data_IF_988446576013
#
_entry.id   IF_988446576013
#
_cell.length_a   1.000
_cell.length_b   1.000
_cell.length_c   1.000
_cell.angle_alpha   90.00
_cell.angle_beta   90.00
_cell.angle_gamma   90.00
#
_symmetry.space_group_name_H-M   'P 1'
#
loop_
_entity.id
_entity.type
_entity.pdbx_description
1 polymer ?
#
# COMPACT_ATOMS: atom_id res chain seq x y z
N UNK A 1 -52.14 -22.80 28.21
CA UNK A 1 -52.94 -22.36 27.32
C UNK A 1 -53.38 -20.81 27.98
N UNK A 2 -52.59 -19.34 27.43
CA UNK A 2 -52.76 -18.36 27.44
C UNK A 2 -52.60 -17.44 26.00
N UNK A 3 -53.48 -17.15 25.24
CA UNK A 3 -53.36 -16.52 23.98
C UNK A 3 -53.05 -15.11 24.45
N UNK A 4 -51.67 -14.56 23.45
CA UNK A 4 -51.34 -12.99 23.91
C UNK A 4 -51.71 -12.17 22.34
N UNK A 5 -52.97 -11.27 22.63
CA UNK A 5 -53.30 -10.51 21.30
C UNK A 5 -52.45 -9.40 21.23
N UNK A 6 -52.13 -9.42 19.85
CA UNK A 6 -51.06 -8.26 19.48
C UNK A 6 -51.90 -7.38 19.04
N UNK A 7 -52.29 -5.82 19.61
CA UNK A 7 -53.25 -4.47 18.86
C UNK A 7 -51.88 -3.88 17.73
N UNK A 8 -53.16 -3.93 16.85
CA UNK A 8 -52.60 -3.14 15.84
C UNK A 8 -52.93 -1.43 16.39
N UNK A 9 -51.83 -0.56 16.37
CA UNK A 9 -52.40 0.71 15.94
C UNK A 9 -51.89 1.16 14.39
N UNK A 10 -53.33 1.78 14.07
CA UNK A 10 -53.11 2.23 12.65
C UNK A 10 -53.23 4.00 13.16
N UNK A 11 -52.11 4.65 12.79
CA UNK A 11 -51.95 5.96 12.47
C UNK A 11 -52.20 6.50 11.41
N UNK A 12 -53.27 6.93 10.89
CA UNK A 12 -53.97 8.14 10.11
C UNK A 12 -53.11 9.37 9.88
N UNK A 13 -52.03 9.14 8.62
CA UNK A 13 -51.71 10.53 8.59
C UNK A 13 -52.59 11.50 7.29
N UNK A 14 -52.84 12.81 8.25
CA UNK A 14 -53.80 13.98 7.32
C UNK A 14 -52.44 14.63 6.09
N UNK A 15 -52.62 14.27 5.23
CA UNK A 15 -52.53 14.88 3.84
C UNK A 15 -52.61 16.21 3.84
N UNK A 16 -51.68 17.33 4.48
CA UNK A 16 -51.62 18.77 4.54
C UNK A 16 -51.26 18.71 2.79
N UNK A 17 -51.96 19.28 1.55
CA UNK A 17 -51.34 19.86 0.64
C UNK A 17 -51.01 20.73 0.28
N UNK A 18 -49.55 20.93 0.24
CA UNK A 18 -48.77 22.35 0.02
C UNK A 18 -48.80 22.30 -1.43
N UNK A 19 -48.65 23.04 -2.02
CA UNK A 19 -48.50 23.64 -3.74
C UNK A 19 -47.37 23.86 -3.60
N UNK A 20 -46.51 23.38 -3.68
CA UNK A 20 -44.35 24.22 -4.26
C UNK A 20 -44.84 23.89 -5.63
N UNK A 21 -44.54 25.24 -5.82
CA UNK A 21 -44.35 25.74 -7.73
C UNK A 21 -42.85 25.31 -7.69
N UNK A 22 -43.04 24.66 -8.93
CA UNK A 22 -41.97 23.96 -9.38
C UNK A 22 -40.92 25.04 -9.89
N UNK A 23 -39.95 25.32 -9.17
CA UNK A 23 -38.68 25.96 -9.32
C UNK A 23 -37.94 24.76 -10.02
N UNK A 24 -37.42 25.03 -11.25
CA UNK A 24 -36.80 24.05 -12.04
C UNK A 24 -35.69 24.35 -11.50
N UNK A 25 -35.23 23.56 -10.54
CA UNK A 25 -33.53 23.76 -10.43
C UNK A 25 -32.90 23.21 -11.57
N UNK A 26 -32.55 23.77 -11.97
CA UNK A 26 -31.07 23.74 -13.32
C UNK A 26 -30.16 22.89 -12.46
N UNK A 27 -30.39 21.63 -12.94
CA UNK A 27 -28.67 20.91 -13.03
C UNK A 27 -27.63 21.60 -13.98
N UNK A 28 -26.86 22.54 -12.32
CA UNK A 28 -25.93 23.31 -12.71
C UNK A 28 -25.27 21.76 -13.13
N UNK A 29 -24.40 21.80 -13.78
CA UNK A 29 -23.57 20.67 -15.03
C UNK A 29 -22.45 20.48 -13.74
N UNK A 30 -22.36 19.11 -13.61
CA UNK A 30 -21.51 18.50 -12.47
C UNK A 30 -20.10 19.09 -13.18
N UNK A 31 -19.44 19.91 -13.04
CA UNK A 31 -17.77 20.22 -13.41
C UNK A 31 -17.41 18.78 -13.84
N UNK A 32 -16.96 18.18 -14.95
CA UNK A 32 -16.55 17.23 -15.33
C UNK A 32 -15.20 17.62 -14.84
N UNK A 33 -14.75 16.66 -13.34
CA UNK A 33 -13.91 16.74 -12.54
C UNK A 33 -12.50 15.97 -13.09
N UNK A 34 -11.08 16.38 -13.26
CA UNK A 34 -10.19 15.46 -13.67
C UNK A 34 -9.31 15.52 -13.19
N UNK A 35 -8.68 15.01 -12.19
CA UNK A 35 -7.59 15.22 -11.17
C UNK A 35 -6.34 13.77 -11.66
N UNK A 36 -5.40 14.03 -11.12
CA UNK A 36 -3.96 13.40 -10.98
C UNK A 36 -4.39 13.11 -9.30
N UNK A 37 -4.20 11.06 -9.70
CA UNK A 37 -3.95 10.81 -8.34
C UNK A 37 -2.82 9.83 -7.62
N UNK A 38 -2.15 10.11 -6.98
CA UNK A 38 -1.60 9.12 -6.24
C UNK A 38 -2.27 8.20 -4.92
N UNK A 39 -2.27 7.17 -5.47
CA UNK A 39 -2.64 5.89 -4.31
C UNK A 39 -1.93 4.61 -4.59
N UNK A 40 -1.60 4.10 -3.42
CA UNK A 40 -0.38 2.65 -3.58
C UNK A 40 -1.48 1.48 -3.83
N UNK A 41 -2.99 1.76 -3.98
CA UNK A 41 -3.98 0.65 -4.19
C UNK A 41 -5.00 1.68 -4.65
N UNK A 42 -5.96 1.05 -5.52
CA UNK A 42 -7.39 1.96 -6.23
C UNK A 42 -8.35 1.65 -4.54
N UNK A 43 -7.92 0.80 -3.84
CA UNK A 43 -9.11 0.89 -2.39
C UNK A 43 -8.15 1.37 -0.90
N UNK A 44 -7.17 1.95 -1.69
CA UNK A 44 -6.31 2.49 -1.07
C UNK A 44 -7.28 4.02 -0.20
N UNK A 45 -7.35 3.98 0.91
CA UNK A 45 -8.07 5.15 1.76
C UNK A 45 -7.44 6.19 2.15
N UNK A 46 -5.83 6.42 1.68
CA UNK A 46 -5.44 7.11 1.46
C UNK A 46 -4.88 7.74 -0.25
N UNK A 47 -5.22 8.78 -0.22
CA UNK A 47 -4.86 9.82 -1.91
C UNK A 47 -4.60 10.69 -1.95
N UNK A 48 -3.63 11.35 -2.65
CA UNK A 48 -3.12 12.83 -3.09
C UNK A 48 -3.45 12.75 -4.41
N UNK A 49 -4.20 14.22 -4.17
CA UNK A 49 -5.32 14.78 -5.81
C UNK A 49 -4.39 16.11 -6.23
N UNK A 50 -4.55 16.54 -7.43
CA UNK A 50 -4.38 17.82 -8.21
C UNK A 50 -4.94 17.75 -9.87
N UNK A 51 -5.36 18.85 -9.72
CA UNK A 51 -5.81 18.84 -11.01
C UNK A 51 -5.52 18.47 -12.27
N UNK A 52 -6.05 17.60 -13.12
CA UNK A 52 -5.75 16.95 -13.99
C UNK A 52 -5.32 18.25 -15.66
N UNK A 53 -3.97 18.76 -15.93
CA UNK A 53 -4.53 19.84 -16.97
C UNK A 53 -5.01 19.64 -18.05
N UNK A 54 -6.21 20.56 -18.60
CA UNK A 54 -7.22 20.55 -19.96
C UNK A 54 -6.34 20.48 -21.15
N UNK A 55 -5.16 20.62 -20.98
CA UNK A 55 -4.62 20.14 -22.44
C UNK A 55 -3.82 18.80 -22.86
N UNK A 56 -3.66 18.16 -21.53
CA UNK A 56 -3.37 16.93 -21.86
C UNK A 56 -4.91 15.99 -21.93
N UNK A 57 -5.83 16.30 -20.83
CA UNK A 57 -7.00 16.26 -20.88
C UNK A 57 -7.59 15.73 -22.12
N UNK A 58 -7.34 17.08 -23.36
CA UNK A 58 -8.09 16.83 -24.59
C UNK A 58 -7.18 15.98 -25.36
N UNK A 59 -6.03 15.60 -25.01
CA UNK A 59 -4.94 14.53 -25.86
C UNK A 59 -5.72 12.70 -24.96
N UNK A 60 -6.25 13.35 -23.85
CA UNK A 60 -6.81 11.81 -23.54
C UNK A 60 -8.28 11.35 -24.11
N UNK A 61 -8.80 12.30 -24.11
CA UNK A 61 -10.41 12.44 -24.93
C UNK A 61 -10.31 11.74 -26.71
N UNK A 62 -9.21 13.25 -27.20
CA UNK A 62 -9.80 12.80 -28.50
C UNK A 62 -8.28 12.06 -29.10
N UNK A 63 -7.29 11.61 -28.48
CA UNK A 63 -6.17 10.64 -29.05
C UNK A 63 -6.71 9.65 -29.69
N UNK A 64 -5.40 9.05 -30.09
CA UNK A 64 -5.61 7.84 -30.55
C UNK A 64 -5.21 6.62 -29.57
N UNK A 65 -5.62 5.70 -29.55
CA UNK A 65 -5.34 4.61 -28.87
C UNK A 65 -5.62 3.12 -29.50
N UNK A 66 -3.93 2.19 -29.07
CA UNK A 66 -3.96 1.30 -29.28
C UNK A 66 -4.26 0.29 -27.96
N UNK A 67 -5.08 -1.09 -28.81
CA UNK A 67 -5.06 -1.81 -28.06
C UNK A 67 -3.69 -2.80 -27.55
N UNK A 68 -2.86 -3.45 -26.21
CA UNK A 68 -2.16 -3.62 -25.83
C UNK A 68 -1.98 -5.28 -25.67
N UNK A 69 -1.31 -6.00 -25.12
CA UNK A 69 -1.54 -7.76 -25.26
C UNK A 69 -0.90 -7.89 -23.86
N UNK A 70 -0.04 -6.38 -23.50
CA UNK A 70 0.18 -7.09 -22.32
C UNK A 70 -0.81 -6.43 -20.55
N UNK A 71 -0.58 -6.91 -19.48
CA UNK A 71 -1.04 -6.05 -18.65
C UNK A 71 -0.27 -4.64 -18.28
N UNK A 72 -1.17 -3.98 -17.75
CA UNK A 72 -1.11 -2.50 -17.33
C UNK A 72 0.39 -2.30 -16.61
N UNK A 73 1.39 -1.76 -16.88
CA UNK A 73 2.56 -2.25 -15.52
C UNK A 73 2.17 -1.38 -14.35
N UNK A 74 3.30 -1.64 -13.24
CA UNK A 74 2.82 -1.32 -12.19
C UNK A 74 2.82 0.21 -11.97
N UNK A 75 1.83 0.33 -11.14
CA UNK A 75 1.96 2.00 -10.71
C UNK A 75 1.59 2.63 -9.42
N UNK A 76 1.44 3.63 -9.21
CA UNK A 76 0.95 4.51 -8.55
C UNK A 76 0.17 5.73 -8.41
N UNK A 77 0.16 5.86 -9.84
CA UNK A 77 -0.40 7.12 -10.52
C UNK A 77 -1.55 7.26 -11.36
N UNK A 78 -2.30 7.93 -11.24
CA UNK A 78 -3.54 7.65 -12.21
C UNK A 78 -4.31 8.63 -12.49
N UNK A 79 -5.37 8.73 -13.47
CA UNK A 79 -6.43 9.79 -13.54
C UNK A 79 -7.63 9.31 -12.83
N UNK A 80 -8.18 10.17 -12.15
CA UNK A 80 -9.46 10.07 -12.01
C UNK A 80 -10.17 10.96 -12.52
N UNK A 81 -11.36 10.36 -13.62
CA UNK A 81 -12.79 11.10 -13.83
C UNK A 81 -13.74 11.32 -13.07
N UNK A 82 -14.09 12.37 -12.73
CA UNK A 82 -15.64 12.43 -11.98
C UNK A 82 -15.75 11.23 -10.82
N UNK A 83 -14.67 11.18 -9.90
CA UNK A 83 -14.39 10.71 -9.07
C UNK A 83 -14.36 8.85 -9.12
N UNK A 84 -13.86 8.60 -10.26
CA UNK A 84 -13.70 7.12 -10.53
C UNK A 84 -12.12 6.75 -11.37
N UNK A 85 -11.19 6.11 -10.80
CA UNK A 85 -10.32 5.55 -11.40
C UNK A 85 -10.28 5.04 -13.08
N UNK A 86 -9.92 5.92 -13.97
CA UNK A 86 -10.30 5.67 -15.53
C UNK A 86 -8.89 4.96 -16.03
N UNK A 87 -7.87 5.95 -15.86
CA UNK A 87 -6.67 5.93 -16.45
C UNK A 87 -5.27 5.91 -15.70
N UNK A 88 -4.06 4.88 -15.88
CA UNK A 88 -3.28 4.63 -14.89
C UNK A 88 -1.49 5.53 -16.03
N UNK A 89 -1.23 6.01 -15.51
CA UNK A 89 0.29 6.24 -15.50
C UNK A 89 0.96 5.32 -15.07
N UNK A 90 1.88 5.00 -16.27
CA UNK A 90 3.54 4.59 -15.99
C UNK A 90 4.79 5.41 -15.72
N UNK A 91 5.89 5.11 -15.35
CA UNK A 91 7.09 5.74 -15.15
C UNK A 91 7.52 6.27 -16.20
N UNK A 92 7.36 5.64 -17.51
CA UNK A 92 7.63 6.08 -19.06
C UNK A 92 6.42 6.85 -19.44
N UNK A 93 5.73 7.58 -18.71
CA UNK A 93 4.52 8.74 -18.41
C UNK A 93 4.15 8.37 -19.86
N UNK A 94 3.26 6.91 -20.17
CA UNK A 94 2.29 6.31 -20.71
C UNK A 94 1.10 6.25 -19.90
N UNK A 95 0.11 6.50 -20.69
CA UNK A 95 -1.60 6.53 -20.24
C UNK A 95 -1.96 5.30 -20.87
N UNK A 96 -2.22 4.89 -19.61
CA UNK A 96 -3.56 3.88 -20.05
C UNK A 96 -4.84 3.26 -19.58
N UNK A 97 -5.58 3.20 -20.76
CA UNK A 97 -6.78 3.19 -20.25
C UNK A 97 -7.67 1.72 -19.95
N UNK A 98 -7.95 2.33 -18.44
CA UNK A 98 -8.19 0.27 -17.64
C UNK A 98 -9.13 -0.43 -17.88
N UNK A 99 -10.20 0.47 -18.56
CA UNK A 99 -11.34 -0.30 -19.12
C UNK A 99 -11.18 -1.41 -20.22
N UNK A 100 -10.68 -0.67 -21.45
CA UNK A 100 -10.15 -1.24 -22.65
C UNK A 100 -8.97 -1.68 -22.70
N UNK A 101 -7.99 -1.50 -21.58
CA UNK A 101 -6.80 -2.27 -22.04
C UNK A 101 -5.89 -1.71 -23.15
N UNK A 102 -5.84 -0.21 -23.30
CA UNK A 102 -5.54 0.71 -24.37
C UNK A 102 -4.41 1.33 -24.22
N UNK A 103 -3.37 2.02 -24.90
CA UNK A 103 -2.28 2.56 -24.37
C UNK A 103 -2.64 3.89 -25.16
N UNK A 104 -3.11 4.93 -24.97
CA UNK A 104 -2.86 6.60 -25.40
C UNK A 104 -1.26 6.26 -26.47
N UNK A 105 -1.12 6.63 -27.60
CA UNK A 105 -0.19 6.81 -28.43
C UNK A 105 0.39 8.48 -28.03
N UNK A 106 1.95 8.86 -28.16
CA UNK A 106 2.71 9.14 -27.37
C UNK A 106 2.16 10.45 -27.80
N UNK A 107 2.47 11.21 -26.05
CA UNK A 107 2.22 12.91 -25.82
C UNK A 107 3.47 13.36 -26.66
N UNK A 108 2.78 14.59 -27.22
CA UNK A 108 3.60 15.86 -27.10
C UNK A 108 4.68 15.89 -26.26
N UNK A 109 6.18 16.12 -26.87
CA UNK A 109 6.93 16.39 -25.36
C UNK A 109 7.07 17.64 -24.72
N UNK A 110 6.02 18.50 -24.86
CA UNK A 110 5.83 19.75 -23.82
C UNK A 110 4.87 19.24 -23.10
N UNK A 111 3.48 18.40 -23.70
CA UNK A 111 2.61 17.72 -22.43
C UNK A 111 3.41 16.59 -22.05
N UNK A 112 4.46 16.04 -22.40
CA UNK A 112 5.12 15.28 -21.58
C UNK A 112 6.10 15.80 -20.43
N UNK A 113 6.79 16.98 -20.30
CA UNK A 113 8.13 18.04 -19.69
C UNK A 113 6.37 18.40 -18.19
N UNK A 114 5.20 18.74 -18.75
CA UNK A 114 4.37 19.08 -17.66
C UNK A 114 4.18 18.05 -16.75
N UNK A 115 3.48 16.91 -17.92
CA UNK A 115 2.92 15.65 -16.78
C UNK A 115 4.12 14.72 -15.80
N UNK A 116 5.40 15.06 -16.10
CA UNK A 116 6.46 14.66 -15.30
C UNK A 116 6.64 15.80 -14.34
N UNK A 117 7.09 16.71 -14.68
CA UNK A 117 6.92 17.74 -13.27
C UNK A 117 5.48 17.76 -12.45
N UNK A 118 4.23 17.24 -12.70
CA UNK A 118 3.35 17.63 -12.23
C UNK A 118 2.98 15.88 -11.16
N UNK A 119 3.69 14.97 -11.32
CA UNK A 119 3.68 14.01 -11.21
C UNK A 119 5.19 14.23 -9.92
N UNK A 120 5.75 14.31 -10.27
CA UNK A 120 6.92 14.70 -9.03
C UNK A 120 6.47 15.93 -7.99
N UNK A 121 6.15 16.27 -8.15
CA UNK A 121 5.34 17.91 -7.23
C UNK A 121 4.40 16.77 -6.37
N UNK A 122 3.38 16.25 -6.80
CA UNK A 122 2.45 14.95 -6.71
C UNK A 122 3.06 14.04 -5.72
N UNK A 123 4.16 13.59 -6.38
CA UNK A 123 4.81 12.14 -5.60
C UNK A 123 5.28 13.18 -4.27
N UNK A 124 6.08 13.94 -4.01
CA UNK A 124 6.72 15.15 -2.99
C UNK A 124 5.36 15.10 -1.89
N UNK A 125 4.60 15.30 -2.48
CA UNK A 125 3.02 15.60 -1.39
C UNK A 125 2.78 14.40 -1.10
N UNK A 126 2.55 13.23 -1.54
CA UNK A 126 1.99 12.01 -1.32
C UNK A 126 2.79 11.09 -0.09
N UNK A 127 4.07 10.95 -0.40
CA UNK A 127 4.91 10.22 0.05
C UNK A 127 6.00 10.89 1.22
N UNK A 128 6.55 10.13 2.04
CA UNK A 128 7.34 10.55 2.92
C UNK A 128 9.07 10.60 2.50
N UNK A 129 9.61 11.79 3.10
CA UNK A 129 10.92 11.98 2.60
C UNK A 129 11.81 10.48 3.90
N UNK A 130 12.44 10.06 2.70
CA UNK A 130 13.76 8.52 3.25
C UNK A 130 14.72 9.11 4.14
N UNK A 131 14.47 8.91 5.17
CA UNK A 131 15.59 9.56 6.20
C UNK A 131 16.11 8.44 7.19
N UNK A 132 17.27 8.30 7.76
CA UNK A 132 18.27 7.50 8.28
C UNK A 132 17.66 7.51 9.65
N UNK A 133 18.08 6.35 10.53
CA UNK A 133 17.26 6.39 11.66
C UNK A 133 18.44 7.38 12.29
N UNK A 134 19.73 7.75 12.03
CA UNK A 134 19.86 8.81 12.65
C UNK A 134 19.76 10.40 12.49
N UNK A 135 18.78 10.44 11.51
CA UNK A 135 18.28 11.52 11.21
C UNK A 135 17.04 11.64 11.62
N UNK A 136 16.41 10.34 11.96
CA UNK A 136 14.93 10.67 12.68
C UNK A 136 15.07 10.51 14.14
N UNK A 137 16.45 10.24 14.69
CA UNK A 137 16.43 9.96 16.12
C UNK A 137 16.59 11.70 16.25
N UNK A 138 17.53 12.56 15.66
CA UNK A 138 17.41 14.03 15.83
C UNK A 138 16.17 14.98 15.44
N UNK A 139 15.89 14.38 14.57
CA UNK A 139 14.43 15.12 14.18
C UNK A 139 12.97 14.56 15.46
N UNK A 140 13.19 13.43 15.71
CA UNK A 140 11.53 13.19 16.71
C UNK A 140 12.51 13.21 17.71
N UNK A 141 13.17 13.62 18.72
CA UNK A 141 13.61 13.61 19.64
C UNK A 141 12.44 13.15 20.73
N UNK A 142 13.20 12.19 22.18
CA UNK A 142 12.63 11.53 22.97
C UNK A 142 11.37 12.44 23.26
N UNK A 143 10.09 12.30 23.74
CA UNK A 143 8.79 13.08 24.13
C UNK A 143 8.01 13.71 23.46
N UNK A 144 8.86 13.99 22.01
CA UNK A 144 8.00 14.55 20.81
C UNK A 144 7.06 13.88 20.47
N UNK A 145 5.65 14.85 20.61
CA UNK A 145 4.88 14.13 20.00
C UNK A 145 4.37 14.52 18.50
N UNK A 146 4.12 13.26 17.67
CA UNK A 146 3.80 13.52 16.08
C UNK A 146 2.44 12.66 16.17
N UNK A 147 2.04 13.09 14.61
CA UNK A 147 0.54 12.42 13.99
C UNK A 147 2.07 10.99 12.96
N UNK A 148 1.04 9.83 12.54
CA UNK A 148 1.17 9.17 12.48
C UNK A 148 -0.19 8.56 11.47
N UNK A 149 0.18 8.52 10.19
CA UNK A 149 -0.94 8.32 9.28
C UNK A 149 -0.55 7.06 8.36
N UNK A 150 -1.54 6.43 8.30
CA UNK A 150 -1.32 4.64 7.57
C UNK A 150 -1.50 5.17 6.46
N UNK A 151 -0.63 4.62 5.60
CA UNK A 151 -0.91 4.99 3.78
C UNK A 151 -2.06 3.77 2.89
N UNK A 152 -2.41 2.70 3.94
CA UNK A 152 -3.69 1.79 3.03
C UNK A 152 -4.81 2.39 3.84
N UNK A 153 -4.88 2.76 4.99
CA UNK A 153 -6.53 2.81 5.56
C UNK A 153 -6.20 4.50 5.46
N UNK A 154 -5.26 5.35 5.21
CA UNK A 154 -5.71 6.92 5.29
C UNK A 154 -6.29 7.34 7.05
N UNK A 155 -6.05 6.39 7.88
CA UNK A 155 -6.24 6.60 9.18
C UNK A 155 -4.84 6.99 9.71
N UNK A 156 -4.99 8.32 10.70
CA UNK A 156 -4.27 8.85 10.98
C UNK A 156 -4.25 9.37 12.51
N UNK A 157 -3.44 8.88 13.26
CA UNK A 157 -3.16 8.88 14.94
C UNK A 157 -2.17 9.56 15.77
N UNK A 158 -2.44 10.10 16.37
CA UNK A 158 -0.89 10.94 17.38
C UNK A 158 -0.38 10.00 18.48
N UNK A 159 0.72 10.02 18.52
CA UNK A 159 1.99 9.01 19.09
C UNK A 159 2.97 10.18 20.28
N UNK A 160 3.47 10.02 20.88
CA UNK A 160 4.28 10.48 21.74
C UNK A 160 5.71 9.37 21.67
N UNK A 161 6.86 9.38 21.21
CA UNK A 161 7.80 9.24 21.32
C UNK A 161 8.66 8.73 22.58
N UNK A 162 8.77 7.56 23.39
CA UNK A 162 9.22 7.60 24.20
C UNK A 162 10.37 7.12 24.53
N UNK A 163 11.33 5.81 24.11
CA UNK A 163 12.79 5.46 24.26
C UNK A 163 13.22 5.03 22.40
N UNK A 164 13.79 3.92 22.34
CA UNK A 164 14.39 3.55 21.60
C UNK A 164 15.79 4.25 20.63
N UNK A 165 16.81 3.11 20.99
CA UNK A 165 18.13 3.33 20.09
C UNK A 165 18.63 3.38 18.98
N UNK A 166 17.81 2.39 18.40
CA UNK A 166 17.70 1.65 17.27
C UNK A 166 16.59 1.94 15.98
N UNK A 167 15.32 2.17 17.06
CA UNK A 167 14.40 2.75 16.49
C UNK A 167 13.48 3.25 16.92
N UNK A 168 12.21 3.75 16.73
CA UNK A 168 11.65 4.62 17.85
C UNK A 168 10.19 4.26 18.55
N UNK A 169 10.76 3.77 20.18
CA UNK A 169 10.01 3.38 20.72
C UNK A 169 8.53 4.24 20.98
N UNK A 170 7.52 3.93 20.60
CA UNK A 170 6.03 5.62 20.73
C UNK A 170 5.34 4.49 21.06
N UNK A 171 3.87 5.76 22.07
CA UNK A 171 2.94 4.92 22.58
C UNK A 171 1.76 5.89 21.45
N UNK A 172 0.54 5.56 21.56
CA UNK A 172 -0.64 6.26 21.10
C UNK A 172 -0.75 7.69 22.12
N UNK A 173 -0.88 8.74 21.94
CA UNK A 173 -1.36 9.77 22.80
C UNK A 173 -2.19 9.89 23.47
N UNK A 174 -2.89 9.28 23.04
CA UNK A 174 -5.18 9.39 23.95
C UNK A 174 -5.42 8.11 23.53
N UNK A 175 -6.51 7.73 24.45
CA UNK A 175 -7.02 6.26 24.40
C UNK A 175 -8.18 6.05 22.89
N UNK A 176 -8.11 7.42 22.53
CA UNK A 176 -8.90 7.07 21.08
C UNK A 176 -7.86 7.67 20.15
N UNK A 177 -6.45 7.48 20.16
CA UNK A 177 -5.11 7.35 19.25
C UNK A 177 -5.13 5.66 19.33
N UNK A 178 -5.23 4.93 20.37
CA UNK A 178 -5.24 3.97 20.36
C UNK A 178 -6.11 3.12 20.12
N UNK A 179 -7.53 3.81 19.98
CA UNK A 179 -8.34 3.27 19.14
C UNK A 179 -8.66 3.09 17.89
N UNK A 180 -8.01 4.68 17.23
CA UNK A 180 -7.76 4.30 15.95
C UNK A 180 -6.59 3.48 15.44
N UNK A 181 -5.25 3.65 15.99
CA UNK A 181 -4.66 2.14 15.62
C UNK A 181 -4.82 0.75 15.89
N UNK A 182 -5.99 0.70 16.41
CA UNK A 182 -6.26 -0.73 16.69
C UNK A 182 -7.31 -1.11 15.69
N UNK A 183 -8.01 0.02 14.97
CA UNK A 183 -8.77 -0.52 13.64
C UNK A 183 -8.10 0.12 12.27
N UNK A 184 -6.38 -0.06 12.31
CA UNK A 184 -5.25 0.35 11.11
C UNK A 184 -5.54 -1.22 11.16
N UNK A 185 -5.40 -1.74 12.73
CA UNK A 185 -4.76 -3.24 12.55
C UNK A 185 -6.34 -4.26 12.41
N UNK A 186 -7.53 -3.76 12.25
CA UNK A 186 -8.85 -4.37 12.14
C UNK A 186 -9.49 -5.05 13.28
N UNK A 187 -9.11 -4.13 14.34
CA UNK A 187 -9.37 -5.22 15.47
C UNK A 187 -8.36 -5.57 16.45
N UNK A 188 -7.32 -6.08 15.90
CA UNK A 188 -6.21 -7.21 16.71
C UNK A 188 -5.37 -6.73 16.63
N UNK A 189 -4.48 -6.79 17.63
CA UNK A 189 -3.17 -6.23 17.32
C UNK A 189 -1.92 -7.39 16.84
N UNK A 190 -1.31 -7.07 16.00
CA UNK A 190 -0.18 -7.75 15.21
C UNK A 190 0.99 -7.43 14.95
N UNK A 191 1.56 -8.08 14.63
CA UNK A 191 3.33 -7.70 13.79
C UNK A 191 2.76 -7.46 12.34
N UNK A 192 2.35 -7.63 12.01
CA UNK A 192 2.23 -6.87 10.45
C UNK A 192 3.09 -5.34 10.50
N UNK A 193 3.46 -5.40 9.34
CA UNK A 193 4.55 -4.37 9.08
C UNK A 193 3.29 -3.37 8.40
N UNK A 194 3.07 -1.66 8.61
CA UNK A 194 2.62 -1.01 7.45
C UNK A 194 3.30 -0.26 7.57
N UNK A 195 2.91 0.47 6.22
CA UNK A 195 3.41 1.83 5.73
C UNK A 195 2.91 2.71 5.44
N UNK A 196 3.46 4.20 6.78
CA UNK A 196 3.40 5.11 7.65
C UNK A 196 3.99 6.56 7.24
N UNK A 197 3.46 7.49 7.21
CA UNK A 197 3.98 8.40 7.02
C UNK A 197 4.02 9.47 8.39
N UNK A 198 5.34 9.57 9.12
CA UNK A 198 5.44 10.43 10.34
C UNK A 198 5.00 12.15 9.71
N UNK A 199 4.18 12.33 10.75
CA UNK A 199 4.17 14.21 10.13
C UNK A 199 4.25 14.88 11.41
N UNK A 200 5.81 15.24 11.19
CA UNK A 200 5.38 16.07 12.65
C UNK A 200 6.34 18.14 11.99
N UNK A 201 6.38 18.75 12.82
CA UNK A 201 6.90 20.04 12.66
C UNK A 201 8.35 19.97 11.88
N UNK A 202 9.03 19.03 11.85
CA UNK A 202 10.42 19.21 10.96
C UNK A 202 10.29 18.47 9.23
N UNK A 203 9.21 17.89 9.55
CA UNK A 203 8.54 17.70 7.71
C UNK A 203 7.82 16.06 8.01
N UNK A 204 7.31 15.45 6.86
CA UNK A 204 6.90 14.36 6.15
C UNK A 204 7.84 13.22 6.16
N UNK A 205 7.76 12.61 7.24
CA UNK A 205 9.06 11.47 6.79
C UNK A 205 7.98 9.93 6.58
N UNK A 206 8.92 9.17 5.69
CA UNK A 206 8.62 8.04 5.48
C UNK A 206 9.05 6.84 6.84
N UNK A 207 8.31 5.89 7.21
CA UNK A 207 8.70 5.16 7.95
C UNK A 207 7.43 3.46 8.04
N UNK A 208 7.64 2.74 8.93
CA UNK A 208 7.49 1.81 9.01
C UNK A 208 6.84 1.49 10.58
N UNK A 209 5.41 1.11 10.84
CA UNK A 209 5.19 0.14 12.49
C UNK A 209 4.44 -0.72 12.19
N UNK A 210 4.83 -1.59 13.54
CA UNK A 210 3.96 -2.71 13.70
C UNK A 210 2.62 -2.40 14.62
N UNK A 211 1.74 -3.64 14.76
CA UNK A 211 0.50 -3.04 15.90
C UNK A 211 0.85 -3.36 16.83
N UNK A 212 2.00 -4.55 17.02
CA UNK A 212 1.66 -5.08 18.41
C UNK A 212 2.44 -4.58 19.53
N UNK A 213 1.91 -4.50 20.97
CA UNK A 213 1.90 -3.65 21.85
C UNK A 213 3.28 -5.02 22.63
N UNK A 214 4.08 -4.07 23.52
CA UNK A 214 5.29 -4.72 24.20
C UNK A 214 6.35 -4.06 24.57
N UNK A 215 6.87 -4.44 25.62
CA UNK A 215 7.60 -3.97 26.53
C UNK A 215 6.61 -3.39 28.09
N UNK A 216 6.95 -2.46 28.40
CA UNK A 216 6.57 -1.35 29.04
C UNK A 216 5.89 0.14 28.56
N UNK A 217 5.04 0.55 29.49
CA UNK A 217 3.86 1.96 28.92
C UNK A 217 3.91 2.78 29.87
N UNK A 218 4.50 4.00 29.52
CA UNK A 218 4.12 5.26 30.57
C UNK A 218 2.96 6.13 30.49
N UNK A 219 1.98 5.59 29.59
CA UNK A 219 0.88 6.87 29.19
C UNK A 219 -0.36 5.52 29.51
N UNK A 220 -1.25 6.63 30.37
CA UNK A 220 -2.83 5.87 30.58
C UNK A 220 -3.28 6.07 29.13
N UNK A 221 -3.38 5.43 28.16
CA UNK A 221 -3.97 5.57 26.96
C UNK A 221 -4.48 4.20 26.76
N UNK A 222 -4.85 3.19 27.38
CA UNK A 222 -5.05 1.70 27.27
C UNK A 222 -4.35 0.70 26.55
N UNK A 223 -3.32 1.38 25.92
CA UNK A 223 -2.29 0.58 24.95
C UNK A 223 -1.43 0.15 25.98
N UNK A 224 -1.34 -1.25 26.53
CA UNK A 224 -0.41 -2.27 26.80
C UNK A 224 0.86 -2.28 26.39
N UNK A 225 1.87 -1.40 26.36
CA UNK A 225 3.47 -1.26 26.13
C UNK A 225 3.09 0.08 25.40
N UNK A 226 4.29 -0.07 24.61
CA UNK A 226 5.12 0.26 23.54
C UNK A 226 4.62 -0.14 21.91
N UNK A 227 4.95 0.41 20.95
CA UNK A 227 5.25 -0.28 19.76
C UNK A 227 6.47 0.63 19.15
N UNK A 228 7.10 0.09 17.57
CA UNK A 228 8.12 0.52 17.20
C UNK A 228 7.81 1.41 16.26
N UNK A 229 8.34 2.17 15.61
CA UNK A 229 8.33 2.90 14.08
C UNK A 229 10.00 2.81 14.04
N UNK A 230 10.32 2.42 12.79
CA UNK A 230 11.62 1.76 12.17
C UNK A 230 11.34 3.36 10.69
N UNK A 231 12.47 3.44 10.56
CA UNK A 231 12.78 4.63 9.77
C UNK A 231 14.14 3.34 8.56
N UNK A 232 14.82 4.81 7.88
CA UNK A 232 16.09 3.61 7.17
C UNK A 232 17.04 3.52 8.36
N UNK A 233 17.85 2.39 8.00
CA UNK A 233 18.87 1.62 8.80
C UNK A 233 18.55 1.28 10.23
N UNK A 234 17.11 1.68 10.88
CA UNK A 234 16.82 0.97 11.75
C UNK A 234 16.85 -0.51 12.03
N UNK A 235 17.79 -0.82 13.17
CA UNK A 235 17.52 -2.61 13.42
C UNK A 235 16.84 -2.83 14.96
N UNK A 236 16.57 -4.60 14.81
CA UNK A 236 15.95 -4.65 15.87
C UNK A 236 16.59 -4.76 17.05
N UNK A 237 15.72 -4.77 18.22
CA UNK A 237 17.01 -4.97 19.66
C UNK A 237 17.41 -6.48 19.80
N UNK A 238 16.76 -7.34 19.11
CA UNK A 238 17.36 -8.17 19.53
C UNK A 238 18.04 -9.13 18.33
N UNK A 239 18.02 -9.23 17.45
CA UNK A 239 18.85 -9.43 16.24
C UNK A 239 20.01 -8.32 16.18
N UNK A 240 19.88 -7.08 16.57
CA UNK A 240 20.87 -6.07 15.89
C UNK A 240 20.97 -6.08 14.52
N UNK A 241 19.76 -6.62 13.37
CA UNK A 241 20.05 -6.51 12.13
C UNK A 241 18.53 -5.60 11.46
N UNK A 242 18.47 -5.41 10.68
CA UNK A 242 17.42 -5.02 9.67
C UNK A 242 16.67 -5.73 9.75
N UNK A 243 15.21 -5.47 9.56
CA UNK A 243 13.95 -6.41 9.44
C UNK A 243 13.28 -5.60 8.07
N UNK A 244 13.84 -6.80 7.09
CA UNK A 244 13.28 -6.48 6.01
C UNK A 244 12.01 -5.91 5.54
N UNK A 245 11.13 -6.93 5.86
CA UNK A 245 9.21 -6.46 5.93
C UNK A 245 9.36 -4.72 6.14
N UNK A 246 9.96 -4.02 7.80
CA UNK A 246 9.54 -2.91 7.69
C UNK A 246 10.88 -2.32 7.00
N UNK A 247 11.47 -2.58 5.72
CA UNK A 247 12.57 -1.66 4.81
C UNK A 247 11.81 -1.78 3.55
N UNK A 248 10.99 -3.07 2.95
CA UNK A 248 9.87 -2.65 2.52
C UNK A 248 8.87 -1.93 2.62
N UNK A 249 8.40 -1.77 3.62
CA UNK A 249 7.45 -0.78 3.91
C UNK A 249 7.72 0.75 3.87
N UNK A 250 9.02 1.20 4.56
CA UNK A 250 9.64 2.22 4.20
C UNK A 250 9.72 2.06 3.05
N UNK A 251 10.28 1.60 1.99
CA UNK A 251 10.66 2.06 0.44
C UNK A 251 9.21 2.31 -0.24
N UNK A 252 7.63 1.64 0.29
CA UNK A 252 6.73 1.73 0.04
C UNK A 252 6.28 3.36 0.79
N UNK A 253 6.37 3.56 1.56
CA UNK A 253 5.99 4.83 2.50
C UNK A 253 6.75 6.09 1.68
N UNK A 254 7.80 6.02 0.94
CA UNK A 254 9.21 6.73 0.09
C UNK A 254 8.62 7.26 -0.54
N UNK A 255 7.55 6.44 -1.79
CA UNK A 255 7.50 6.12 -2.80
C UNK A 255 8.70 5.32 -4.00
N UNK A 256 9.85 5.03 -3.18
CA UNK A 256 10.55 4.20 -3.64
C UNK A 256 10.39 2.87 -4.39
N UNK A 257 9.62 2.31 -4.03
CA UNK A 257 9.39 0.47 -4.11
C UNK A 257 9.83 0.49 -5.31
N UNK A 258 8.75 1.14 -6.45
CA UNK A 258 9.05 0.45 -7.92
C UNK A 258 10.30 0.81 -8.58
N UNK A 259 10.92 1.77 -7.91
CA UNK A 259 11.89 1.77 -8.20
C UNK A 259 12.99 0.93 -7.64
N UNK A 260 13.05 0.31 -6.49
CA UNK A 260 13.85 -0.30 -5.81
C UNK A 260 13.78 -1.65 -6.40
N UNK A 261 12.29 -1.98 -6.83
CA UNK A 261 12.29 -3.34 -6.54
C UNK A 261 13.27 -3.89 -8.15
N UNK A 262 13.67 -3.13 -9.37
CA UNK A 262 14.73 -3.31 -10.24
C UNK A 262 15.87 -3.72 -9.46
N UNK A 263 16.39 -3.68 -8.46
CA UNK A 263 18.03 -3.95 -7.43
C UNK A 263 17.88 -5.44 -7.03
N UNK A 264 16.70 -5.55 -6.66
CA UNK A 264 16.32 -6.76 -5.55
C UNK A 264 17.11 -7.75 -5.43
N UNK A 265 17.87 -8.54 -4.41
CA UNK A 265 18.58 -9.54 -5.05
C UNK A 265 17.24 -11.13 -4.86
N UNK A 266 17.92 -12.29 -4.85
CA UNK A 266 16.81 -13.19 -5.15
C UNK A 266 16.68 -13.35 -3.64
N UNK A 267 17.50 -13.07 -2.67
CA UNK A 267 16.86 -13.27 -1.43
C UNK A 267 15.41 -12.16 -0.84
N UNK A 268 15.82 -10.90 -1.45
CA UNK A 268 15.03 -10.26 -0.86
C UNK A 268 13.44 -10.40 -1.93
N UNK A 269 13.85 -10.60 -3.30
CA UNK A 269 12.59 -11.08 -3.82
C UNK A 269 11.72 -12.69 -3.27
N UNK A 270 12.20 -13.16 -2.39
CA UNK A 270 11.52 -13.99 -2.01
C UNK A 270 10.96 -13.39 -0.48
N UNK A 271 11.71 -12.43 0.46
CA UNK A 271 10.93 -12.17 1.52
C UNK A 271 10.27 -11.26 1.27
N UNK A 272 10.15 -10.48 0.10
CA UNK A 272 8.74 -9.41 -0.55
C UNK A 272 8.20 -10.62 -1.01
N UNK A 273 7.87 -11.29 -1.59
CA UNK A 273 7.03 -12.29 -2.07
C UNK A 273 5.95 -12.49 -0.90
N UNK A 274 6.13 -13.40 0.14
CA UNK A 274 6.24 -13.66 1.55
C UNK A 274 5.59 -12.85 2.44
N UNK A 275 6.32 -11.72 2.37
CA UNK A 275 5.60 -10.56 3.00
C UNK A 275 4.19 -10.34 2.03
N UNK A 276 4.46 -9.96 0.91
CA UNK A 276 2.94 -9.24 -0.03
C UNK A 276 1.76 -10.52 0.23
N UNK A 277 2.33 -11.45 -0.02
CA UNK A 277 1.11 -12.89 0.30
C UNK A 277 0.78 -12.61 1.69
N UNK A 278 1.50 -12.31 2.70
CA UNK A 278 0.58 -12.38 4.65
C UNK A 278 0.02 -11.51 3.87
N UNK A 279 0.30 -10.30 4.09
CA UNK A 279 -0.11 -9.08 3.89
C UNK A 279 -1.39 -8.35 3.15
N UNK A 280 -1.33 -9.26 2.25
CA UNK A 280 -2.56 -8.88 0.77
C UNK A 280 -1.94 -7.71 0.29
N UNK A 281 -0.47 -7.76 0.21
CA UNK A 281 -0.34 -6.29 -0.70
C UNK A 281 0.17 -6.21 -2.16
N UNK A 282 -0.20 -6.22 -2.81
CA UNK A 282 -0.49 -6.14 -4.19
C UNK A 282 0.26 -5.45 -4.98
N UNK A 283 0.38 -4.49 -4.06
CA UNK A 283 1.46 -3.55 -4.74
C UNK A 283 2.70 -3.46 -4.80
N UNK A 284 3.15 -4.43 -3.85
CA UNK A 284 4.01 -5.05 -3.15
C UNK A 284 4.47 -6.23 -4.00
N UNK A 285 3.96 -7.13 -4.17
CA UNK A 285 3.77 -8.61 -5.54
C UNK A 285 4.01 -7.93 -6.76
N UNK A 286 3.09 -7.14 -7.50
CA UNK A 286 2.59 -7.15 -8.71
C UNK A 286 4.26 -6.26 -9.33
N UNK A 287 5.17 -5.05 -8.92
CA UNK A 287 6.38 -4.97 -9.27
C UNK A 287 7.56 -5.98 -9.79
N UNK A 288 7.79 -7.09 -9.11
CA UNK A 288 8.54 -8.47 -8.71
C UNK A 288 7.64 -9.30 -9.86
N UNK A 289 6.95 -9.64 -10.65
CA UNK A 289 6.48 -10.28 -11.24
C UNK A 289 6.59 -9.84 -13.04
N UNK A 290 6.62 -10.72 -13.80
CA UNK A 290 6.86 -10.33 -15.31
C UNK A 290 5.63 -10.38 -15.44
N UNK A 291 5.07 -9.90 -17.00
CA UNK A 291 3.72 -9.72 -17.55
C UNK A 291 3.63 -10.84 -17.66
N UNK A 292 3.53 -12.00 -17.49
CA UNK A 292 2.87 -13.04 -17.42
C UNK A 292 2.30 -13.83 -16.32
N UNK A 293 3.30 -13.56 -15.04
CA UNK A 293 2.98 -13.71 -13.49
C UNK A 293 1.88 -12.57 -13.29
N UNK A 294 1.64 -11.38 -13.72
CA UNK A 294 0.98 -10.21 -13.17
C UNK A 294 -0.59 -11.15 -13.37
N UNK A 295 -0.64 -11.70 -15.04
CA UNK A 295 -1.62 -12.25 -15.43
C UNK A 295 -2.65 -13.14 -14.74
N UNK A 296 -1.34 -13.77 -14.14
CA UNK A 296 -2.15 -14.96 -13.02
C UNK A 296 -1.59 -14.58 -11.96
N UNK A 297 -1.36 -13.36 -11.34
CA UNK A 297 -1.20 -12.89 -10.21
C UNK A 297 -3.34 -12.67 -10.20
N UNK A 298 -3.39 -11.89 -10.96
CA UNK A 298 -4.54 -11.85 -11.38
C UNK A 298 -5.98 -12.91 -11.16
N UNK A 299 -6.09 -13.89 -11.38
CA UNK A 299 -6.56 -14.62 -11.58
C UNK A 299 -6.67 -15.61 -10.67
N UNK A 300 -5.62 -15.67 -9.89
CA UNK A 300 -5.61 -16.20 -8.17
C UNK A 300 -5.51 -15.25 -6.94
N UNK A 301 -6.04 -14.03 -6.82
CA UNK A 301 -5.67 -12.99 -6.26
C UNK A 301 -6.77 -13.79 -4.87
N UNK A 302 -8.20 -14.22 -5.06
CA UNK A 302 -9.10 -14.69 -4.05
C UNK A 302 -8.64 -16.23 -3.47
N UNK A 303 -7.67 -16.87 -3.95
CA UNK A 303 -7.06 -18.38 -3.55
C UNK A 303 -5.92 -17.95 -2.75
N UNK A 304 -5.28 -16.89 -3.01
CA UNK A 304 -3.91 -16.01 -2.50
C UNK A 304 -4.06 -15.41 -1.43
N UNK A 305 -5.94 -14.56 -0.99
CA UNK A 305 -6.28 -14.22 -0.01
C UNK A 305 -7.18 -15.07 1.00
N UNK A 306 -7.17 -16.56 0.75
CA UNK A 306 -7.49 -17.50 1.66
C UNK A 306 -6.49 -17.90 2.85
N UNK A 307 -5.11 -17.22 2.26
CA UNK A 307 -3.70 -17.35 3.13
C UNK A 307 -3.76 -16.48 4.19
N UNK A 308 -4.14 -16.66 5.05
CA UNK A 308 -4.30 -15.77 6.54
C UNK A 308 -2.99 -15.48 6.97
N UNK A 309 -2.39 -16.51 7.26
CA UNK A 309 -1.00 -16.35 7.46
C UNK A 309 0.36 -17.43 6.78
N UNK A 310 1.34 -16.23 6.20
CA UNK A 310 2.44 -17.20 5.52
C UNK A 310 3.45 -16.39 5.94
N UNK A 311 4.62 -17.71 6.64
CA UNK A 311 5.64 -16.99 7.22
C UNK A 311 6.72 -18.23 6.79
N UNK A 312 7.96 -17.69 6.77
CA UNK A 312 9.23 -18.18 6.51
C UNK A 312 9.57 -18.84 7.79
N UNK A 313 9.82 -20.30 7.77
CA UNK A 313 10.54 -21.16 8.77
C UNK A 313 12.51 -20.76 8.99
N UNK A 314 12.58 -21.07 7.85
CA UNK A 314 14.00 -20.91 7.34
C UNK A 314 15.00 -19.76 6.93
N UNK A 315 16.03 -20.01 7.40
CA UNK A 315 17.08 -18.65 6.79
C UNK A 315 17.18 -18.65 5.21
N UNK A 316 17.73 -18.16 4.59
CA UNK A 316 17.54 -17.71 3.64
C UNK A 316 19.48 -18.20 3.22
N UNK A 317 19.69 -18.91 1.75
CA UNK A 317 21.29 -18.84 1.40
C UNK A 317 21.95 -17.64 1.31
N UNK A 318 23.12 -17.49 1.60
CA UNK A 318 24.03 -16.48 1.57
C UNK A 318 24.98 -16.76 -0.19
N UNK A 319 24.67 -17.47 -0.87
CA UNK A 319 24.84 -17.90 -2.07
C UNK A 319 24.43 -16.40 -3.16
N UNK A 320 25.34 -15.73 -3.63
CA UNK A 320 25.33 -14.79 -4.81
C UNK A 320 25.01 -15.01 -5.46
N UNK A 321 23.69 -14.56 -6.31
CA UNK A 321 22.96 -14.85 -7.53
C UNK A 321 23.11 -13.50 -8.73
N UNK A 322 24.43 -12.58 -8.70
CA UNK A 322 24.86 -11.55 -9.43
C UNK A 322 25.32 -11.60 -10.83
N UNK A 323 25.45 -13.15 -11.07
CA UNK A 323 25.68 -13.87 -12.63
C UNK A 323 24.87 -15.06 -12.67
N UNK A 324 24.50 -14.99 -12.27
CA UNK A 324 22.82 -16.31 -12.38
C UNK A 324 21.51 -15.99 -13.13
N UNK A 325 21.31 -16.21 -14.46
CA UNK A 325 19.81 -16.21 -14.61
C UNK A 325 19.11 -16.77 -13.95
N UNK A 326 18.74 -18.22 -13.32
CA UNK A 326 17.98 -18.71 -12.51
C UNK A 326 18.57 -18.90 -10.92
N UNK A 327 17.78 -18.82 -10.09
CA UNK A 327 18.29 -18.72 -8.98
C UNK A 327 17.20 -19.57 -7.90
N UNK A 328 16.67 -20.90 -7.78
CA UNK A 328 15.91 -21.78 -7.41
C UNK A 328 16.07 -21.61 -5.08
N UNK A 329 15.12 -21.27 -4.53
CA UNK A 329 15.50 -20.90 -3.32
C UNK A 329 14.66 -21.64 -2.89
N UNK A 330 15.05 -22.71 -1.95
CA UNK A 330 13.79 -23.45 -1.37
C UNK A 330 13.66 -23.39 0.42
N UNK A 331 13.06 -22.87 0.92
CA UNK A 331 12.54 -22.80 2.20
C UNK A 331 11.34 -23.33 2.87
N UNK A 332 11.82 -23.21 4.22
CA UNK A 332 10.49 -24.07 4.94
C UNK A 332 9.29 -23.01 5.51
N UNK A 333 8.28 -23.18 4.87
CA UNK A 333 7.40 -22.67 5.33
C UNK A 333 6.04 -22.92 5.89
N UNK A 334 5.74 -22.06 6.71
CA UNK A 334 3.85 -22.20 7.28
C UNK A 334 3.38 -21.22 7.16
N UNK A 335 2.07 -22.02 6.40
CA UNK A 335 0.88 -21.22 5.77
C UNK A 335 -0.17 -22.02 6.31
N UNK A 336 -0.94 -20.72 6.95
CA UNK A 336 -2.23 -20.89 8.01
C UNK A 336 -3.31 -20.25 6.98
N UNK A 337 -4.25 -21.50 6.62
CA UNK A 337 -5.63 -21.18 5.87
C UNK A 337 -6.83 -21.53 7.17
N UNK A 338 -8.17 -21.35 6.50
CA UNK A 338 -9.13 -21.64 7.81
C UNK A 338 -9.76 -23.74 7.96
N UNK A 339 -8.86 -23.89 6.71
CA UNK A 339 -8.48 -25.24 7.05
C UNK A 339 -7.60 -25.65 7.93
N UNK A 340 -6.47 -24.92 8.08
CA UNK A 340 -5.34 -25.01 9.52
C UNK A 340 -4.20 -24.46 8.91
N UNK A 341 -3.13 -25.32 10.06
CA UNK A 341 -2.02 -25.16 9.48
C UNK A 341 -1.19 -25.89 9.45
N UNK A 342 -0.26 -25.36 7.59
CA UNK A 342 0.72 -26.36 7.31
C UNK A 342 1.77 -25.94 7.18
N UNK A 343 3.23 -27.00 7.51
CA UNK A 343 4.53 -26.38 7.59
C UNK A 343 5.19 -27.14 6.05
N UNK A 344 5.57 -26.72 5.10
CA UNK A 344 6.03 -27.09 4.11
C UNK A 344 7.05 -26.86 3.43
N UNK A 345 8.18 -27.41 3.01
CA UNK A 345 9.46 -27.00 1.86
C UNK A 345 8.66 -25.91 0.38
N UNK A 346 9.28 -25.07 0.13
CA UNK A 346 8.51 -24.48 -0.75
C UNK A 346 9.94 -23.84 -1.68
N UNK A 347 9.55 -24.24 -2.99
CA UNK A 347 10.78 -23.57 -3.98
C UNK A 347 10.56 -21.93 -4.28
N UNK A 348 11.24 -21.44 -4.48
CA UNK A 348 10.77 -20.09 -5.48
C UNK A 348 12.16 -20.46 -6.37
N UNK A 349 11.12 -20.59 -7.81
CA UNK A 349 11.76 -20.48 -9.12
C UNK A 349 12.44 -18.89 -9.46
N UNK A 350 13.05 -18.47 -9.13
CA UNK A 350 13.31 -17.01 -9.65
C UNK A 350 14.34 -17.46 -10.64
N UNK A 351 13.93 -15.81 -11.60
CA UNK A 351 14.63 -16.17 -13.10
C UNK A 351 14.83 -14.51 -13.31
N UNK A 352 15.65 -14.14 -14.38
CA UNK A 352 15.88 -12.77 -15.46
C UNK A 352 16.56 -13.34 -16.50
N UNK A 353 15.86 -12.58 -17.42
CA UNK A 353 16.21 -12.89 -18.69
C UNK A 353 17.66 -12.39 -18.96
N UNK A 354 18.17 -11.30 -18.72
CA UNK A 354 19.39 -11.16 -18.64
C UNK A 354 20.04 -10.37 -17.17
N UNK A 355 21.40 -10.25 -16.85
CA UNK A 355 21.96 -9.76 -15.96
C UNK A 355 21.80 -8.56 -15.48
N UNK A 356 21.22 -7.74 -16.22
CA UNK A 356 21.13 -6.51 -16.28
C UNK A 356 19.79 -6.63 -15.62
N UNK A 357 18.95 -7.63 -16.17
CA UNK A 357 17.47 -7.07 -15.91
C UNK A 357 17.20 -7.87 -14.26
N UNK A 358 16.29 -7.22 -13.64
CA UNK A 358 15.35 -7.39 -12.37
C UNK A 358 15.24 -9.03 -12.18
N UNK A 359 15.18 -9.72 -11.04
CA UNK A 359 14.85 -10.73 -10.57
C UNK A 359 13.33 -10.64 -10.96
N UNK A 360 12.56 -12.09 -11.17
CA UNK A 360 11.23 -12.02 -10.88
C UNK A 360 10.95 -13.73 -10.60
N UNK A 361 9.58 -13.77 -10.04
CA UNK A 361 9.27 -15.02 -9.15
C UNK A 361 8.10 -15.61 -10.47
N UNK A 362 9.00 -17.11 -10.71
CA UNK A 362 7.87 -17.85 -11.65
C UNK A 362 6.59 -18.47 -10.45
N UNK A 363 5.51 -17.25 -10.34
CA UNK A 363 3.84 -17.35 -9.51
C UNK A 363 3.50 -18.84 -10.04
N UNK A 364 3.70 -19.08 -10.91
CA UNK A 364 2.52 -20.52 -11.59
C UNK A 364 3.29 -21.81 -10.89
N UNK A 365 4.56 -21.72 -10.37
CA UNK A 365 5.46 -22.86 -9.81
C UNK A 365 5.34 -22.84 -8.27
N UNK A 366 4.76 -21.41 -7.93
CA UNK A 366 4.68 -21.36 -6.34
C UNK A 366 3.35 -21.63 -6.06
N UNK A 367 2.52 -20.59 -6.69
CA UNK A 367 0.90 -21.25 -6.37
C UNK A 367 0.88 -22.46 -5.95
N UNK A 368 1.65 -23.86 -6.83
CA UNK A 368 0.96 -24.97 -7.28
C UNK A 368 1.44 -25.93 -5.47
N UNK A 369 2.58 -24.69 -4.96
CA UNK A 369 3.42 -25.42 -3.65
C UNK A 369 2.71 -24.63 -2.33
N UNK A 370 2.11 -23.60 -2.46
CA UNK A 370 1.20 -23.11 -1.95
C UNK A 370 -0.35 -23.77 -1.19
#
# INVERSE_FOLDING_TARGET
MKRVLYSFFTIAAILIGLNFLGSSVSALGQEDKWEYVIQTSIESGYSTAMPFPKQIRKNVQNGKWEAISYPIPPTDTFIRENGKVAYAIDHQLNIYDRSANKILLPLMEKNKKQLSNDMKKLHRNHYGELITWNDANRLLPRYSIFKVLDLDTGLSFEVQRRAGSYHADVQPLTHDDTKIMKKIYRGTWSWDRRAILVLSENGQFAGSMHGMPHGQGALKNGFPGHFCIHFQDSITHKSRKMDHAHSIMIKKASGEWLDHTQKLSPQEIVDATVLAIHQHDWFILSPILDDRNRILLEKHLEELEEIELIKRLSDLPREDGSTKLTFPITVKLQVHRSSGTTNRMVTFDLYRPTIEEPWTVDLEKLLKQL
#
